data_IF_661994756907
#
_entry.id   IF_661994756907
#
_cell.length_a   1.000
_cell.length_b   1.000
_cell.length_c   1.000
_cell.angle_alpha   90.00
_cell.angle_beta   90.00
_cell.angle_gamma   90.00
#
_symmetry.space_group_name_H-M   'P 1'
#
loop_
_entity.id
_entity.type
_entity.pdbx_description
1 polymer ?
#
# COMPACT_ATOMS: atom_id res chain seq x y z
N UNK A 1 23.90 -55.37 27.55
CA UNK A 1 23.52 -53.87 27.93
C UNK A 1 23.93 -53.24 26.27
N UNK A 2 22.81 -52.40 25.86
CA UNK A 2 22.86 -51.85 24.59
C UNK A 2 23.71 -50.59 25.21
N UNK A 3 24.69 -49.94 23.53
CA UNK A 3 24.55 -48.49 23.20
C UNK A 3 25.69 -48.41 22.41
N UNK A 4 24.26 -47.89 21.46
CA UNK A 4 24.70 -47.52 20.09
C UNK A 4 24.41 -45.89 19.90
N UNK A 5 25.57 -45.86 19.35
CA UNK A 5 26.19 -44.05 19.42
C UNK A 5 24.92 -43.68 18.18
N UNK A 6 24.27 -42.76 18.37
CA UNK A 6 23.44 -42.14 17.45
C UNK A 6 24.46 -40.76 16.93
N UNK A 7 25.02 -40.69 15.97
CA UNK A 7 25.69 -39.55 15.36
C UNK A 7 24.37 -38.82 14.59
N UNK A 8 24.10 -37.69 15.59
CA UNK A 8 22.70 -36.64 14.92
C UNK A 8 23.90 -36.01 14.07
N UNK A 9 23.35 -36.04 12.24
CA UNK A 9 23.92 -35.11 11.62
C UNK A 9 23.13 -34.15 11.61
N UNK A 10 23.26 -32.89 11.91
CA UNK A 10 22.26 -31.87 12.18
C UNK A 10 22.54 -31.45 10.77
N UNK A 11 21.52 -31.32 9.98
CA UNK A 11 21.13 -30.86 8.82
C UNK A 11 21.11 -29.49 8.94
N UNK A 12 22.00 -28.75 8.49
CA UNK A 12 21.88 -27.54 8.23
C UNK A 12 20.79 -26.71 7.22
N UNK A 13 19.31 -26.70 7.77
CA UNK A 13 18.77 -25.87 7.34
C UNK A 13 19.42 -24.92 6.42
N UNK A 14 19.01 -24.73 4.74
CA UNK A 14 19.53 -23.80 4.10
C UNK A 14 18.95 -22.64 4.31
N UNK A 15 19.76 -21.34 4.50
CA UNK A 15 18.86 -20.09 4.60
C UNK A 15 18.73 -19.59 3.09
N UNK A 16 18.28 -20.85 2.23
CA UNK A 16 17.43 -19.85 1.22
C UNK A 16 15.88 -19.45 1.45
N UNK A 17 15.57 -17.91 1.11
CA UNK A 17 14.50 -17.42 1.30
C UNK A 17 13.75 -18.17 0.31
N UNK A 18 12.12 -18.82 0.97
CA UNK A 18 11.75 -19.17 0.07
C UNK A 18 11.56 -18.83 -1.12
N UNK A 19 11.76 -19.64 -1.99
CA UNK A 19 11.12 -19.42 -3.56
C UNK A 19 10.21 -18.41 -3.74
N UNK A 20 9.72 -17.62 -4.37
CA UNK A 20 8.41 -17.27 -4.69
C UNK A 20 7.81 -18.59 -5.35
N UNK A 21 6.71 -18.05 -5.63
CA UNK A 21 5.64 -19.51 -6.40
C UNK A 21 6.08 -18.98 -7.45
N UNK A 22 6.90 -19.89 -8.12
CA UNK A 22 6.91 -19.97 -9.13
C UNK A 22 5.88 -19.96 -10.11
N UNK A 23 5.91 -19.22 -11.39
CA UNK A 23 4.94 -18.76 -12.85
C UNK A 23 3.64 -18.54 -11.99
N UNK A 24 2.85 -17.91 -11.12
CA UNK A 24 1.74 -17.45 -11.72
C UNK A 24 1.66 -16.46 -12.31
N UNK A 25 0.71 -16.86 -13.57
CA UNK A 25 0.43 -15.85 -14.61
C UNK A 25 0.09 -14.41 -14.02
N UNK A 26 0.89 -13.64 -14.58
CA UNK A 26 0.11 -12.05 -13.97
C UNK A 26 -0.90 -11.88 -15.11
N UNK A 27 -1.72 -10.96 -14.74
CA UNK A 27 -3.29 -10.51 -15.24
C UNK A 27 -2.58 -9.73 -16.60
N UNK A 28 -1.63 -8.96 -16.37
CA UNK A 28 -0.88 -8.34 -17.57
C UNK A 28 -0.29 -9.26 -18.58
N UNK A 29 0.08 -10.16 -17.85
CA UNK A 29 0.44 -10.80 -19.40
C UNK A 29 -0.63 -11.46 -20.19
N UNK A 30 -1.61 -11.59 -19.75
CA UNK A 30 -3.10 -11.69 -20.90
C UNK A 30 -3.63 -10.70 -21.37
N UNK A 31 -3.21 -9.60 -20.93
CA UNK A 31 -3.71 -8.09 -21.56
C UNK A 31 -2.57 -7.04 -21.55
N UNK A 32 -2.15 -7.35 -23.01
CA UNK A 32 -1.00 -6.08 -23.13
C UNK A 32 -1.31 -4.51 -23.31
N UNK A 33 -0.84 -3.62 -22.47
CA UNK A 33 -1.06 -2.40 -21.91
C UNK A 33 -2.40 -2.25 -21.05
N UNK A 34 -2.70 -3.04 -20.41
CA UNK A 34 -4.20 -3.26 -20.03
C UNK A 34 -5.23 -3.31 -20.82
N UNK A 35 -5.47 -3.89 -22.00
CA UNK A 35 -6.73 -3.31 -22.60
C UNK A 35 -7.64 -4.34 -22.50
N UNK A 36 -8.80 -4.15 -22.07
CA UNK A 36 -9.81 -5.32 -21.71
C UNK A 36 -9.60 -6.13 -20.33
N UNK A 37 -8.72 -5.52 -19.46
CA UNK A 37 -8.33 -5.92 -18.26
C UNK A 37 -9.18 -6.00 -17.72
N UNK A 38 -10.01 -4.94 -17.48
CA UNK A 38 -11.43 -4.33 -16.63
C UNK A 38 -12.37 -5.73 -17.06
N UNK A 39 -12.63 -6.41 -17.97
CA UNK A 39 -13.76 -7.67 -18.39
C UNK A 39 -12.89 -8.58 -17.27
N UNK A 40 -11.77 -9.04 -16.69
CA UNK A 40 -11.21 -10.29 -16.76
C UNK A 40 -12.17 -10.40 -15.13
N UNK A 41 -12.71 -11.82 -14.96
CA UNK A 41 -13.44 -11.85 -13.87
C UNK A 41 -12.55 -12.01 -12.70
N UNK A 42 -11.53 -11.83 -12.61
CA UNK A 42 -10.86 -11.37 -11.16
C UNK A 42 -10.32 -10.14 -10.86
N UNK A 43 -10.61 -9.60 -11.99
CA UNK A 43 -10.96 -7.72 -11.77
C UNK A 43 -11.92 -7.13 -10.63
N UNK A 44 -11.85 -6.25 -10.07
CA UNK A 44 -13.16 -5.58 -9.00
C UNK A 44 -13.00 -4.45 -9.58
N UNK A 45 -12.16 -4.23 -9.82
CA UNK A 45 -12.33 -2.22 -10.53
C UNK A 45 -10.57 -2.02 -10.84
N UNK A 46 -11.11 -1.20 -12.28
CA UNK A 46 -9.83 -0.55 -12.94
C UNK A 46 -10.25 0.99 -13.18
N UNK A 47 -9.13 1.95 -13.77
CA UNK A 47 -9.49 3.14 -13.64
C UNK A 47 -8.03 3.05 -14.95
N UNK A 48 -8.14 3.43 -16.15
CA UNK A 48 -7.50 4.18 -17.02
C UNK A 48 -7.20 5.59 -17.29
N UNK A 49 -8.05 6.44 -16.66
CA UNK A 49 -8.02 8.22 -16.98
C UNK A 49 -8.69 8.40 -18.18
N UNK A 50 -9.04 7.65 -19.23
CA UNK A 50 -9.58 7.56 -20.64
C UNK A 50 -10.93 8.46 -20.84
N UNK A 51 -11.74 9.06 -19.97
CA UNK A 51 -13.17 9.15 -19.79
C UNK A 51 -13.44 11.05 -20.91
N UNK A 52 -11.97 11.02 -21.25
CA UNK A 52 -11.89 12.63 -21.88
C UNK A 52 -11.87 13.40 -21.01
N UNK A 53 -12.61 13.63 -19.22
CA UNK A 53 -12.92 15.27 -18.31
C UNK A 53 -12.69 14.16 -17.22
N UNK A 54 -12.22 15.52 -16.57
CA UNK A 54 -12.13 15.36 -15.06
C UNK A 54 -13.56 15.31 -14.51
N UNK A 55 -14.22 15.74 -15.02
CA UNK A 55 -15.96 15.36 -14.58
C UNK A 55 -16.38 14.20 -14.46
N UNK A 56 -15.93 13.75 -15.85
CA UNK A 56 -16.02 12.06 -16.12
C UNK A 56 -15.85 10.96 -15.47
N UNK A 57 -14.24 11.40 -14.98
CA UNK A 57 -13.77 10.57 -14.51
C UNK A 57 -14.10 10.38 -12.86
N UNK A 58 -13.92 11.59 -12.31
CA UNK A 58 -15.27 11.75 -11.04
C UNK A 58 -16.32 10.77 -10.74
N UNK A 59 -17.25 11.46 -11.69
CA UNK A 59 -19.03 10.40 -12.01
C UNK A 59 -18.84 9.21 -11.40
N UNK A 60 -17.27 8.32 -11.62
CA UNK A 60 -17.31 6.71 -11.60
C UNK A 60 -17.00 6.78 -10.13
N UNK A 61 -16.23 7.59 -9.01
CA UNK A 61 -16.09 7.61 -7.87
C UNK A 61 -17.01 7.78 -7.31
N UNK A 62 -17.34 7.45 -5.51
CA UNK A 62 -18.32 7.19 -4.75
C UNK A 62 -18.25 8.98 -4.08
N UNK A 63 -17.06 9.70 -3.85
CA UNK A 63 -15.99 10.37 -3.07
C UNK A 63 -15.00 11.30 -4.03
N UNK A 64 -15.26 12.64 -4.32
CA UNK A 64 -13.82 13.35 -4.35
C UNK A 64 -13.47 14.65 -3.82
N UNK A 65 -12.16 15.18 -3.73
CA UNK A 65 -11.95 16.21 -3.68
C UNK A 65 -11.16 17.20 -3.97
N UNK A 66 -11.45 18.79 -4.28
CA UNK A 66 -10.24 19.54 -4.85
C UNK A 66 -10.27 19.23 -6.91
N UNK A 67 -11.56 18.86 -7.16
CA UNK A 67 -11.43 19.10 -8.55
C UNK A 67 -10.79 20.06 -9.57
N UNK A 68 -10.68 20.91 -9.00
CA UNK A 68 -10.05 22.42 -9.47
C UNK A 68 -8.08 22.15 -9.76
N UNK A 69 -7.71 20.81 -8.56
CA UNK A 69 -6.79 20.42 -8.52
C UNK A 69 -6.24 19.27 -9.48
N UNK A 70 -7.14 18.43 -10.03
CA UNK A 70 -7.56 17.37 -10.41
C UNK A 70 -6.93 17.87 -12.59
N UNK A 71 -5.96 16.95 -13.01
CA UNK A 71 -5.94 17.29 -14.58
C UNK A 71 -5.77 16.01 -15.05
N UNK A 72 -6.36 15.87 -16.54
CA UNK A 72 -6.19 15.09 -17.12
C UNK A 72 -4.50 15.32 -18.39
N UNK A 73 -3.76 14.64 -18.18
CA UNK A 73 -2.38 15.12 -18.83
C UNK A 73 -1.84 14.16 -20.01
N UNK A 74 -1.00 14.14 -20.80
CA UNK A 74 -0.75 13.57 -21.51
C UNK A 74 0.86 12.52 -21.32
N UNK A 75 1.50 13.15 -19.95
CA UNK A 75 2.57 12.29 -19.30
C UNK A 75 1.61 11.08 -18.46
N UNK A 76 2.48 9.80 -19.13
CA UNK A 76 1.76 8.39 -18.97
C UNK A 76 3.10 7.76 -18.89
N UNK A 77 2.89 6.91 -17.71
CA UNK A 77 4.15 5.42 -18.23
C UNK A 77 4.33 5.11 -19.03
N UNK A 78 5.40 4.60 -19.39
CA UNK A 78 5.82 3.69 -20.38
C UNK A 78 5.13 2.42 -20.77
N UNK A 79 4.74 2.08 -21.51
CA UNK A 79 3.83 0.76 -21.92
C UNK A 79 2.22 1.14 -21.42
N UNK A 80 1.92 2.04 -21.07
CA UNK A 80 0.37 2.45 -20.73
C UNK A 80 -0.42 2.69 -22.90
N UNK A 81 -1.08 2.39 -22.99
CA UNK A 81 -1.97 2.24 -24.41
C UNK A 81 -2.32 3.79 -23.88
N UNK A 82 -3.12 4.59 -22.97
CA UNK A 82 -3.82 5.30 -22.86
C UNK A 82 -3.52 6.49 -23.51
N UNK A 83 -4.04 7.75 -23.50
CA UNK A 83 -3.41 8.84 -23.65
C UNK A 83 -3.30 9.82 -22.61
N UNK A 84 -3.48 9.84 -21.56
CA UNK A 84 -3.66 10.20 -20.17
C UNK A 84 -3.87 9.64 -19.32
N UNK A 85 -2.87 10.52 -18.42
CA UNK A 85 -2.92 10.10 -16.87
C UNK A 85 -3.73 10.97 -15.81
N UNK A 86 -3.87 10.93 -14.33
CA UNK A 86 -4.58 12.00 -13.75
C UNK A 86 -3.43 12.28 -12.83
N UNK A 87 -3.20 13.81 -12.97
CA UNK A 87 -2.55 14.44 -12.13
C UNK A 87 -3.27 15.67 -10.67
N UNK A 88 -2.77 14.64 -9.65
CA UNK A 88 -3.71 15.59 -8.51
C UNK A 88 -2.73 16.64 -7.49
N UNK A 89 -2.84 17.72 -7.75
CA UNK A 89 -2.28 18.63 -7.22
C UNK A 89 -2.86 19.38 -5.91
N UNK A 90 -2.14 19.25 -4.89
CA UNK A 90 -2.29 19.95 -3.61
C UNK A 90 -1.35 20.69 -3.15
N UNK A 91 -2.17 21.93 -1.56
CA UNK A 91 -1.18 22.69 -1.39
C UNK A 91 -1.23 22.93 0.32
N UNK A 92 -1.25 22.92 0.94
CA UNK A 92 -1.47 22.76 2.59
C UNK A 92 -2.09 24.54 2.92
N UNK A 93 -1.96 25.62 2.27
CA UNK A 93 -2.77 27.02 2.68
C UNK A 93 -4.24 26.51 3.13
N UNK A 94 -4.80 25.49 2.45
CA UNK A 94 -6.48 25.85 3.46
C UNK A 94 -7.17 24.43 3.10
N UNK A 95 -8.44 24.66 3.64
CA UNK A 95 -8.70 23.04 3.89
C UNK A 95 -8.87 22.54 2.51
N UNK A 96 -9.64 23.11 1.60
CA UNK A 96 -9.95 22.91 0.40
C UNK A 96 -9.36 22.68 -1.09
N UNK A 97 -7.73 22.96 -0.41
CA UNK A 97 -6.72 22.41 -1.52
C UNK A 97 -5.90 21.56 -0.52
N UNK A 98 -5.49 21.36 0.59
CA UNK A 98 -4.85 20.62 1.29
C UNK A 98 -5.22 18.87 0.39
N UNK A 99 -6.12 18.38 0.24
CA UNK A 99 -6.40 17.49 0.08
C UNK A 99 -7.06 17.42 -2.13
N UNK A 100 -6.03 16.87 -2.70
CA UNK A 100 -6.93 16.60 -4.10
C UNK A 100 -7.31 14.76 -4.10
N UNK A 101 -8.19 14.37 -4.46
CA UNK A 101 -8.04 13.06 -3.81
C UNK A 101 -9.41 12.16 -4.95
N UNK A 102 -9.73 10.60 -5.16
CA UNK A 102 -10.93 10.27 -5.54
C UNK A 102 -11.04 8.84 -4.35
N UNK A 103 -12.44 8.73 -4.14
CA UNK A 103 -12.81 7.79 -3.57
C UNK A 103 -13.56 6.54 -4.32
N UNK A 104 -13.24 5.27 -4.23
CA UNK A 104 -14.18 4.59 -4.80
C UNK A 104 -14.35 3.31 -3.64
N UNK A 105 -15.83 3.24 -3.43
CA UNK A 105 -16.27 2.44 -2.86
C UNK A 105 -16.80 0.60 -3.23
N UNK A 106 -16.07 -0.48 -2.81
CA UNK A 106 -16.28 -1.70 -3.63
C UNK A 106 -17.59 -2.51 -3.28
N UNK A 107 -18.98 -2.29 -3.74
CA UNK A 107 -20.25 -2.85 -3.15
C UNK A 107 -19.95 -4.14 -2.64
N UNK A 108 -18.92 -5.00 -3.21
CA UNK A 108 -19.04 -6.13 -3.07
C UNK A 108 -17.53 -6.61 -2.18
N UNK A 109 -17.06 -6.55 -0.72
CA UNK A 109 -16.05 -6.50 -0.35
C UNK A 109 -14.68 -7.61 -0.65
N UNK A 110 -13.70 -8.12 -0.44
CA UNK A 110 -13.60 -8.97 -0.42
C UNK A 110 -12.28 -9.51 0.63
N UNK A 111 -12.01 -10.32 0.48
CA UNK A 111 -10.90 -10.64 1.87
C UNK A 111 -9.58 -10.48 1.15
N UNK A 112 -9.39 -10.58 -0.14
CA UNK A 112 -8.01 -10.53 -0.21
C UNK A 112 -8.15 -9.54 -1.81
N UNK A 113 -6.87 -8.61 -1.87
CA UNK A 113 -6.85 -8.02 -3.30
C UNK A 113 -5.52 -7.80 -3.30
N UNK A 114 -5.01 -7.84 -4.99
CA UNK A 114 -4.05 -7.39 -4.84
C UNK A 114 -4.27 -6.02 -5.53
N UNK A 115 -3.72 -4.62 -5.77
CA UNK A 115 -3.81 -3.10 -5.89
C UNK A 115 -3.09 -2.98 -6.64
N UNK A 116 -2.60 -2.46 -7.81
CA UNK A 116 -1.74 -1.96 -8.62
C UNK A 116 -2.03 -0.64 -9.33
N UNK A 117 -0.91 -0.05 -9.29
CA UNK A 117 -1.00 1.65 -10.12
C UNK A 117 0.12 1.99 -10.62
N UNK A 118 0.03 2.92 -11.05
CA UNK A 118 1.72 4.03 -11.79
C UNK A 118 1.62 4.88 -10.57
N UNK A 119 2.63 5.30 -10.74
CA UNK A 119 2.99 6.68 -9.77
C UNK A 119 3.83 7.65 -10.07
N UNK A 120 3.94 9.06 -10.30
CA UNK A 120 5.03 9.54 -10.61
C UNK A 120 4.83 10.60 -9.57
N UNK A 121 5.97 10.88 -9.09
CA UNK A 121 6.03 12.22 -7.62
C UNK A 121 6.48 13.36 -8.20
N UNK A 122 6.11 14.22 -8.19
CA UNK A 122 7.11 15.96 -8.90
C UNK A 122 8.40 16.17 -7.75
N UNK A 123 9.46 16.16 -8.15
CA UNK A 123 10.44 16.90 -7.13
C UNK A 123 10.35 17.93 -6.26
N UNK A 124 11.01 17.30 -5.29
CA UNK A 124 10.99 18.51 -3.47
C UNK A 124 9.58 18.86 -3.29
N UNK A 125 8.46 18.03 -3.90
CA UNK A 125 7.46 18.36 -3.20
C UNK A 125 7.35 17.88 -1.64
N UNK A 126 6.15 18.65 -0.59
CA UNK A 126 6.20 18.32 1.04
C UNK A 126 5.43 17.40 0.86
N UNK A 127 5.71 15.75 0.73
CA UNK A 127 4.95 15.15 0.94
C UNK A 127 4.43 14.69 2.35
N UNK A 128 3.05 14.46 2.52
CA UNK A 128 2.85 13.93 3.61
C UNK A 128 1.91 12.94 3.70
N UNK A 129 0.61 12.66 3.49
CA UNK A 129 -0.30 11.81 2.73
C UNK A 129 -0.59 11.61 1.29
N UNK A 130 1.07 11.03 0.84
CA UNK A 130 0.32 11.31 -0.47
C UNK A 130 1.11 9.66 -1.27
N UNK A 131 -0.28 8.95 -2.07
CA UNK A 131 -0.38 7.48 -2.90
C UNK A 131 -1.36 7.09 -2.80
N UNK A 132 -1.90 5.67 -2.92
CA UNK A 132 -2.68 4.81 -2.81
C UNK A 132 -3.15 4.01 -1.55
N UNK A 133 -3.97 4.63 -1.21
CA UNK A 133 -4.64 3.75 0.26
C UNK A 133 -5.95 2.85 -0.65
N UNK A 134 -6.19 2.15 0.36
CA UNK A 134 -7.29 0.97 0.33
C UNK A 134 -7.55 0.29 1.16
N UNK A 135 -8.51 -0.61 1.67
CA UNK A 135 -8.87 -1.51 3.05
C UNK A 135 -10.08 -1.36 2.93
N UNK A 136 -10.45 -1.73 4.50
CA UNK A 136 -12.45 -2.01 4.56
C UNK A 136 -12.89 -0.89 5.85
N UNK A 137 -13.57 -0.55 5.58
CA UNK A 137 -14.82 -0.21 6.79
C UNK A 137 -15.89 -1.00 7.17
N UNK A 138 -16.84 -1.24 8.27
CA UNK A 138 -18.00 -1.86 8.41
C UNK A 138 -18.20 -1.29 9.31
N UNK A 139 -19.75 -0.31 8.77
CA UNK A 139 -20.21 -0.71 7.81
C UNK A 139 -19.27 0.05 7.06
N UNK A 140 -19.37 -0.36 5.39
CA UNK A 140 -18.79 -0.09 3.99
C UNK A 140 -19.16 2.13 4.55
N UNK A 141 -18.15 2.39 3.94
CA UNK A 141 -18.30 4.12 3.70
C UNK A 141 -18.68 4.86 2.47
N UNK A 142 -19.09 5.51 1.95
CA UNK A 142 -19.08 6.57 0.68
C UNK A 142 -17.82 7.39 0.65
N UNK A 143 -17.36 7.93 1.40
CA UNK A 143 -16.06 8.58 1.73
C UNK A 143 -15.01 8.07 2.93
N UNK A 144 -13.76 8.88 2.60
CA UNK A 144 -12.68 8.46 3.62
C UNK A 144 -12.92 8.85 4.87
N UNK A 145 -12.39 8.25 5.75
CA UNK A 145 -12.70 8.45 7.05
C UNK A 145 -11.14 7.40 7.63
N UNK A 146 -9.77 8.21 7.59
CA UNK A 146 -8.83 7.66 7.91
C UNK A 146 -9.05 7.35 9.29
N UNK A 147 -9.47 8.09 10.39
CA UNK A 147 -9.55 8.35 11.65
C UNK A 147 -8.60 8.66 12.71
N UNK A 148 -7.15 9.02 11.90
CA UNK A 148 -5.69 9.49 12.32
C UNK A 148 -5.53 9.58 14.09
N UNK A 149 -4.70 9.15 15.30
CA UNK A 149 -4.93 9.43 16.31
C UNK A 149 -5.39 8.16 16.99
N UNK A 150 -6.38 7.29 16.50
CA UNK A 150 -7.70 6.39 16.99
C UNK A 150 -7.02 4.89 16.44
N UNK A 151 -6.98 3.83 17.14
CA UNK A 151 -6.42 2.65 16.95
C UNK A 151 -7.59 1.68 16.34
N UNK A 152 -7.86 1.18 15.48
CA UNK A 152 -8.75 0.31 14.55
C UNK A 152 -8.95 -0.89 15.87
N UNK A 153 -10.30 -1.27 15.95
CA UNK A 153 -10.71 -2.30 16.67
C UNK A 153 -11.06 -3.86 16.09
N UNK A 154 -10.60 -3.87 15.09
CA UNK A 154 -10.79 -4.82 13.88
C UNK A 154 -11.79 -5.62 13.56
N UNK A 155 -13.09 -4.77 13.65
CA UNK A 155 -14.56 -4.71 13.46
C UNK A 155 -14.62 -4.15 12.52
N UNK A 156 -13.98 -2.60 12.52
CA UNK A 156 -14.19 -1.43 12.20
C UNK A 156 -13.79 -0.73 10.63
N UNK A 157 -12.71 -1.12 10.98
CA UNK A 157 -11.21 -0.41 9.81
C UNK A 157 -10.14 -1.07 9.73
N UNK A 158 -9.67 -1.41 8.45
CA UNK A 158 -8.36 -1.08 8.14
C UNK A 158 -7.79 -0.89 7.21
N UNK A 159 -6.11 -0.08 6.98
CA UNK A 159 -6.32 0.35 5.51
C UNK A 159 -4.53 0.24 5.81
N UNK A 160 -4.28 -0.02 4.42
CA UNK A 160 -3.09 -0.23 3.83
C UNK A 160 -2.79 1.35 2.54
N UNK A 161 -1.43 1.67 2.93
CA UNK A 161 -0.66 2.65 1.79
C UNK A 161 0.37 2.44 1.75
N UNK A 162 1.18 2.74 0.46
CA UNK A 162 1.83 3.11 -0.01
C UNK A 162 2.44 4.66 -0.15
N UNK A 163 3.08 5.31 0.80
CA UNK A 163 3.33 6.50 0.21
C UNK A 163 5.07 6.94 0.54
N UNK A 164 5.53 8.43 0.25
CA UNK A 164 6.98 8.70 0.61
C UNK A 164 6.57 9.25 1.94
N UNK A 165 7.45 8.65 2.91
CA UNK A 165 7.71 8.73 4.56
C UNK A 165 8.69 9.53 5.10
N UNK A 166 9.64 8.90 4.27
CA UNK A 166 10.76 9.57 4.82
C UNK A 166 11.80 10.64 3.58
N UNK A 167 12.40 11.06 3.94
CA UNK A 167 13.00 12.53 3.35
C UNK A 167 12.15 13.21 2.21
N UNK A 168 11.28 13.62 2.96
CA UNK A 168 10.09 14.59 2.20
C UNK A 168 10.32 15.82 2.31
N UNK A 169 10.70 16.65 0.87
CA UNK A 169 11.12 17.76 0.29
C UNK A 169 12.12 17.51 -0.05
N UNK A 170 13.06 16.26 0.38
CA UNK A 170 14.13 16.24 -0.12
C UNK A 170 14.14 15.75 -1.79
N UNK A 171 15.19 15.23 -2.46
CA UNK A 171 15.17 14.17 -3.21
C UNK A 171 15.40 12.84 -3.47
N UNK A 172 14.14 12.70 -4.07
CA UNK A 172 14.19 10.30 -4.35
C UNK A 172 13.49 10.05 -2.80
N UNK A 173 12.36 10.99 -2.44
CA UNK A 173 12.15 10.12 -0.89
C UNK A 173 11.81 9.10 -0.70
N UNK A 174 11.87 8.23 0.28
CA UNK A 174 12.07 7.12 0.11
C UNK A 174 10.41 6.49 0.38
N UNK A 175 9.66 5.40 -0.31
CA UNK A 175 8.40 4.95 -0.10
C UNK A 175 8.65 4.40 1.69
N UNK A 176 7.12 4.39 2.03
CA UNK A 176 6.96 2.90 3.39
C UNK A 176 5.79 2.73 3.30
N UNK A 177 5.56 1.72 4.05
CA UNK A 177 4.11 1.40 4.45
C UNK A 177 3.84 2.44 5.23
N UNK A 178 2.13 3.09 5.47
CA UNK A 178 1.58 3.68 6.27
C UNK A 178 0.31 3.03 6.76
N UNK A 179 0.49 2.01 7.34
CA UNK A 179 -1.03 1.05 7.95
C UNK A 179 -1.86 1.56 8.95
N UNK A 180 -2.68 1.34 8.97
CA UNK A 180 -3.81 1.11 10.00
C UNK A 180 -4.54 -0.49 10.32
N UNK A 181 -4.00 -0.92 11.45
CA UNK A 181 -4.76 -2.23 11.81
C UNK A 181 -5.04 -2.21 13.11
N UNK A 182 -5.36 -3.35 13.65
CA UNK A 182 -6.31 -3.46 15.52
C UNK A 182 -4.89 -3.62 16.04
N UNK A 183 -3.84 -4.28 15.47
CA UNK A 183 -2.33 -4.84 16.42
C UNK A 183 -1.00 -3.77 16.01
N UNK A 184 -1.43 -2.56 15.18
CA UNK A 184 -0.80 -1.76 15.25
C UNK A 184 -0.03 -1.01 16.95
N UNK A 185 1.25 -0.73 16.03
CA UNK A 185 1.78 -0.04 17.78
C UNK A 185 1.64 1.50 17.60
N UNK A 186 1.85 2.37 18.82
CA UNK A 186 1.93 3.69 19.29
C UNK A 186 3.48 3.74 19.64
N UNK A 187 3.75 4.86 19.34
CA UNK A 187 4.82 5.76 19.86
C UNK A 187 5.53 6.34 20.92
N UNK A 188 6.24 6.45 21.80
CA UNK A 188 6.58 6.70 22.88
C UNK A 188 6.56 8.52 22.56
N UNK A 189 6.27 9.31 23.48
CA UNK A 189 5.75 10.92 23.51
C UNK A 189 4.51 10.70 22.71
N UNK A 190 3.54 10.25 21.69
CA UNK A 190 2.70 10.21 21.12
C UNK A 190 0.80 10.03 21.75
N UNK A 191 1.66 10.49 23.37
CA UNK A 191 -0.32 10.97 23.89
C UNK A 191 -0.96 9.41 24.42
N UNK A 192 -0.54 8.36 23.28
CA UNK A 192 -1.61 7.73 23.73
C UNK A 192 -2.15 7.74 22.43
N UNK A 193 -2.15 8.65 21.42
CA UNK A 193 -2.22 8.01 19.86
C UNK A 193 -2.02 6.84 19.15
N UNK A 194 -2.64 6.65 18.01
CA UNK A 194 -2.05 5.63 16.90
C UNK A 194 -1.77 6.29 15.64
N UNK A 195 -0.82 6.77 15.27
CA UNK A 195 -0.07 7.06 13.91
C UNK A 195 -0.32 5.73 12.79
N UNK A 196 -0.16 5.96 11.63
CA UNK A 196 0.12 4.68 10.53
C UNK A 196 1.57 4.16 10.80
N UNK A 197 1.89 3.34 10.93
CA UNK A 197 2.97 2.26 10.94
C UNK A 197 3.65 2.34 9.79
N UNK A 198 4.79 2.64 9.93
CA UNK A 198 5.92 1.80 8.58
C UNK A 198 6.35 0.91 9.13
N UNK A 199 6.60 0.10 7.71
CA UNK A 199 6.70 -1.48 8.02
C UNK A 199 7.89 -2.10 7.41
N UNK A 200 7.83 -1.03 6.12
CA UNK A 200 9.30 -1.86 4.99
C UNK A 200 10.60 -1.41 5.64
N UNK A 201 10.88 0.11 5.92
CA UNK A 201 12.41 0.31 6.33
C UNK A 201 13.04 0.26 5.34
N UNK A 202 13.43 0.41 4.16
CA UNK A 202 14.15 0.03 2.87
C UNK A 202 14.52 1.43 2.30
N UNK A 203 15.86 1.99 2.32
CA UNK A 203 16.23 3.22 1.95
C UNK A 203 16.19 3.06 0.20
N UNK A 204 16.55 2.00 -0.77
CA UNK A 204 16.40 1.94 -1.75
C UNK A 204 15.30 1.69 -2.50
N UNK A 205 14.08 1.81 -1.52
CA UNK A 205 12.55 1.81 -2.22
C UNK A 205 12.30 2.68 -2.22
N UNK A 206 12.33 3.81 -2.98
CA UNK A 206 12.17 5.20 -3.40
C UNK A 206 11.14 5.60 -4.14
N UNK A 207 10.69 6.77 -4.12
CA UNK A 207 9.81 7.47 -5.09
C UNK A 207 10.71 8.19 -5.86
N UNK A 208 11.51 7.79 -6.67
CA UNK A 208 12.58 8.92 -7.66
C UNK A 208 11.52 9.75 -8.54
N UNK A 209 12.35 10.74 -8.22
CA UNK A 209 11.91 12.20 -8.70
C UNK A 209 11.17 12.49 -10.21
N UNK A 210 10.36 12.55 -10.45
CA UNK A 210 9.52 12.93 -11.74
C UNK A 210 9.72 11.60 -12.92
N UNK A 211 9.65 10.36 -11.73
CA UNK A 211 9.52 9.09 -12.66
C UNK A 211 8.65 8.39 -12.35
N UNK A 212 8.04 7.53 -13.61
CA UNK A 212 6.98 6.35 -13.15
C UNK A 212 7.57 5.25 -12.68
N UNK A 213 6.91 5.11 -11.87
CA UNK A 213 6.76 3.66 -11.18
C UNK A 213 5.50 2.73 -11.22
N UNK A 214 5.62 1.55 -11.38
CA UNK A 214 4.55 0.68 -11.10
C UNK A 214 4.86 0.05 -9.71
N UNK A 215 3.39 -0.15 -9.04
CA UNK A 215 3.89 -0.06 -7.70
C UNK A 215 2.46 -0.87 -7.50
N UNK A 216 2.78 -2.53 -6.58
CA UNK A 216 1.84 -3.19 -5.98
C UNK A 216 1.26 -3.97 -4.99
N UNK A 217 0.56 -3.50 -4.26
CA UNK A 217 0.34 -4.47 -3.06
C UNK A 217 -0.63 -5.32 -2.73
N UNK A 218 -0.51 -6.74 -2.13
CA UNK A 218 -0.79 -7.81 -2.07
C UNK A 218 -1.47 -7.48 -0.42
N UNK A 219 -2.85 -7.95 -0.21
CA UNK A 219 -3.38 -7.79 0.82
C UNK A 219 -4.32 -8.98 1.33
N UNK A 220 -4.49 -9.78 2.29
CA UNK A 220 -5.15 -10.93 2.52
C UNK A 220 -5.49 -10.65 3.54
N UNK A 221 -6.98 -11.04 3.89
CA UNK A 221 -7.30 -10.53 5.87
C UNK A 221 -7.24 -11.97 6.10
N UNK A 222 -6.53 -12.11 7.72
CA UNK A 222 -6.48 -13.49 8.54
C UNK A 222 -8.14 -14.20 8.45
N UNK A 223 -7.95 -15.00 7.66
CA UNK A 223 -8.84 -16.29 8.35
C UNK A 223 -9.44 -16.63 9.88
N UNK A 224 -8.62 -16.38 10.49
CA UNK A 224 -8.79 -16.81 11.78
C UNK A 224 -9.53 -15.44 12.75
N UNK A 225 -10.44 -15.19 13.37
CA UNK A 225 -10.69 -13.91 14.14
C UNK A 225 -10.02 -13.99 15.45
N UNK A 226 -9.59 -14.98 15.52
CA UNK A 226 -8.55 -14.53 17.05
C UNK A 226 -6.63 -14.41 16.72
N UNK A 227 -6.21 -14.80 15.77
CA UNK A 227 -4.97 -14.63 15.17
C UNK A 227 -4.35 -13.97 13.60
N UNK A 228 -3.55 -13.80 13.71
CA UNK A 228 -2.94 -13.62 11.92
C UNK A 228 -2.87 -14.61 10.72
N UNK A 229 -3.14 -15.72 11.19
CA UNK A 229 -3.17 -16.74 10.66
C UNK A 229 -3.92 -16.65 9.09
N UNK A 230 -3.10 -17.02 8.15
CA UNK A 230 -3.70 -16.48 6.78
C UNK A 230 -3.34 -15.08 5.80
N UNK A 231 -3.31 -14.38 7.13
CA UNK A 231 -3.04 -12.49 6.76
C UNK A 231 -1.86 -12.78 5.67
N UNK A 232 -1.89 -11.94 4.49
CA UNK A 232 -0.80 -11.82 4.05
C UNK A 232 -0.40 -10.25 3.54
N UNK A 233 0.73 -9.81 3.98
CA UNK A 233 1.04 -8.67 3.24
C UNK A 233 2.32 -8.75 2.42
N UNK A 234 2.34 -8.09 1.52
CA UNK A 234 3.18 -7.56 0.16
C UNK A 234 3.74 -6.55 -0.77
N UNK A 235 4.15 -6.23 -0.93
CA UNK A 235 4.68 -4.80 -1.87
C UNK A 235 5.76 -5.50 -2.71
N UNK A 236 5.34 -4.86 -4.41
CA UNK A 236 6.37 -4.66 -5.08
C UNK A 236 6.69 -3.46 -5.74
N UNK A 237 7.61 -3.30 -6.51
CA UNK A 237 8.21 -1.91 -7.14
C UNK A 237 8.48 -2.35 -8.62
N UNK A 238 7.99 -2.00 -9.92
CA UNK A 238 8.42 -2.31 -11.09
C UNK A 238 9.00 -4.02 -11.12
N UNK A 239 7.49 -4.79 -10.23
CA UNK A 239 7.38 -6.48 -10.70
C UNK A 239 8.37 -6.96 -9.58
N UNK A 240 9.54 -6.31 -8.96
CA UNK A 240 11.09 -6.61 -8.05
C UNK A 240 10.03 -6.95 -6.57
N UNK A 241 9.97 -7.79 -6.09
CA UNK A 241 9.37 -7.94 -4.81
C UNK A 241 9.99 -6.87 -3.33
N UNK A 242 9.41 -6.04 -3.10
CA UNK A 242 10.29 -5.11 -2.08
C UNK A 242 10.13 -6.05 -0.22
N UNK A 243 8.92 -6.25 -0.08
CA UNK A 243 8.63 -7.00 0.77
C UNK A 243 7.76 -7.97 1.50
N UNK A 244 7.67 -8.52 1.75
CA UNK A 244 6.71 -9.84 2.82
C UNK A 244 6.92 -9.73 3.84
N UNK A 245 5.65 -9.53 4.46
CA UNK A 245 5.60 -9.78 6.41
C UNK A 245 5.16 -11.60 6.72
N UNK A 246 5.92 -12.03 6.61
CA UNK A 246 5.60 -13.03 7.53
C UNK A 246 5.87 -13.43 8.92
N UNK A 247 4.44 -14.32 9.14
CA UNK A 247 4.74 -14.60 11.36
C UNK A 247 5.42 -15.42 11.26
N UNK A 248 6.16 -15.46 11.57
CA UNK A 248 7.84 -16.28 11.54
C UNK A 248 8.08 -15.08 12.68
N UNK A 249 8.77 -16.06 13.82
CA UNK A 249 9.70 -15.82 15.41
C UNK A 249 11.29 -15.28 13.75
N UNK A 250 11.64 -14.05 14.44
CA UNK A 250 13.24 -13.60 13.42
C UNK A 250 12.64 -13.03 12.61
N UNK A 251 11.37 -12.77 12.23
CA UNK A 251 11.14 -12.08 10.58
C UNK A 251 11.31 -10.43 10.84
N UNK A 252 11.94 -9.88 12.29
CA UNK A 252 11.93 -8.67 12.36
C UNK A 252 11.76 -8.11 14.13
N UNK A 253 11.93 -6.94 14.08
CA UNK A 253 11.51 -6.29 15.38
C UNK A 253 11.01 -4.69 15.53
N UNK A 254 10.32 -4.47 16.35
CA UNK A 254 9.61 -3.15 16.66
C UNK A 254 10.77 -2.17 16.86
N UNK A 255 10.46 -0.96 16.81
CA UNK A 255 11.08 0.43 17.04
C UNK A 255 9.83 1.45 16.98
N UNK A 256 8.80 1.50 18.43
CA UNK A 256 7.95 2.09 18.07
C UNK A 256 6.91 1.75 17.27
N UNK A 257 6.62 2.47 16.90
CA UNK A 257 5.45 2.36 15.82
C UNK A 257 5.89 1.96 14.16
N UNK A 258 7.18 1.50 13.99
CA UNK A 258 8.01 1.18 13.03
C UNK A 258 8.64 -0.19 13.22
N UNK A 259 7.71 -0.94 12.01
CA UNK A 259 8.44 -2.03 12.12
C UNK A 259 9.86 -2.23 11.34
N UNK A 260 10.65 -2.86 11.96
CA UNK A 260 12.38 -3.70 11.22
C UNK A 260 12.23 -4.43 10.87
N UNK A 261 11.84 -5.23 9.31
CA UNK A 261 12.10 -6.65 8.64
C UNK A 261 13.68 -6.77 8.79
N UNK A 262 14.41 -7.41 9.35
CA UNK A 262 15.78 -8.35 9.41
C UNK A 262 16.58 -7.48 7.72
N UNK A 263 16.08 -7.14 6.93
CA UNK A 263 16.75 -6.73 5.71
C UNK A 263 16.72 -5.20 6.17
N UNK A 264 15.89 -4.57 7.34
CA UNK A 264 15.93 -2.77 6.89
C UNK A 264 17.25 -2.67 6.99
N UNK A 265 17.23 -1.25 6.22
CA UNK A 265 18.65 -0.41 6.48
C UNK A 265 17.95 1.04 6.43
N UNK A 266 16.48 1.09 6.64
CA UNK A 266 16.36 2.61 7.12
C UNK A 266 17.00 3.08 8.42
N UNK A 267 17.10 4.19 8.81
CA UNK A 267 17.70 5.08 9.62
C UNK A 267 16.78 4.83 11.23
N UNK A 268 15.38 4.80 11.34
CA UNK A 268 14.53 4.31 12.37
C UNK A 268 14.91 3.16 12.70
N UNK A 269 15.46 2.18 12.10
CA UNK A 269 15.75 1.19 12.72
C UNK A 269 16.71 0.89 13.55
N UNK A 270 17.78 2.09 13.58
CA UNK A 270 18.43 1.86 14.15
C UNK A 270 19.09 2.43 15.72
N UNK A 271 17.55 2.55 16.74
CA UNK A 271 17.05 2.40 17.91
C UNK A 271 17.07 1.39 18.49
N UNK A 272 17.03 1.12 19.93
CA UNK A 272 17.06 0.13 20.53
C UNK A 272 15.49 -0.55 19.97
N UNK A 273 15.61 -1.98 20.43
CA UNK A 273 13.75 -2.44 20.39
C UNK A 273 13.15 -2.02 21.15
N UNK A 274 11.64 -1.94 20.76
CA UNK A 274 10.89 -2.03 21.79
C UNK A 274 10.07 -3.00 22.12
N UNK A 275 10.05 -3.98 21.34
CA UNK A 275 9.49 -5.19 21.16
C UNK A 275 10.50 -6.33 20.25
N UNK A 276 10.29 -7.28 20.36
CA UNK A 276 10.96 -8.31 19.41
C UNK A 276 9.86 -9.42 18.77
N UNK A 277 9.91 -9.76 17.42
CA UNK A 277 8.84 -10.93 17.04
C UNK A 277 8.28 -10.32 15.94
N UNK A 278 7.18 -10.84 15.19
CA UNK A 278 6.53 -10.36 13.70
C UNK A 278 5.84 -9.21 13.70
N UNK A 279 5.47 -8.61 12.89
CA UNK A 279 4.41 -7.27 12.84
C UNK A 279 3.02 -7.37 13.06
N UNK A 280 2.63 -8.91 13.02
CA UNK A 280 1.32 -9.07 13.96
C UNK A 280 0.18 -8.95 12.76
N UNK A 281 -0.22 -9.66 11.72
CA UNK A 281 -1.13 -9.11 10.43
C UNK A 281 -2.58 -9.51 11.29
N UNK A 282 -2.84 -9.53 12.39
CA UNK A 282 -4.35 -9.98 12.51
C UNK A 282 -4.85 -8.64 12.56
N UNK A 283 -5.18 -8.41 11.13
CA UNK A 283 -6.05 -7.13 10.55
C UNK A 283 -7.47 -7.12 11.13
N UNK A 284 -8.31 -8.17 11.25
CA UNK A 284 -9.49 -8.00 11.88
C UNK A 284 -10.20 -9.67 13.17
N UNK A 285 -11.06 -9.17 13.65
CA UNK A 285 -11.70 -9.91 14.31
C UNK A 285 -13.17 -9.85 14.58
N UNK A 286 -13.84 -10.10 13.03
CA UNK A 286 -14.76 -10.23 12.40
C UNK A 286 -14.71 -10.42 11.11
N UNK A 287 -15.91 -10.86 9.84
CA UNK A 287 -15.62 -11.51 9.00
C UNK A 287 -16.70 -10.49 8.31
N UNK A 288 -17.19 -9.50 8.74
CA UNK A 288 -17.79 -8.70 8.52
C UNK A 288 -16.96 -7.25 7.77
N UNK A 289 -15.83 -7.58 8.47
CA UNK A 289 -15.04 -6.52 7.86
C UNK A 289 -13.99 -6.97 6.92
N UNK A 290 -14.50 -6.67 5.84
CA UNK A 290 -13.58 -6.93 4.30
C UNK A 290 -13.19 -5.90 3.63
N UNK A 291 -11.88 -6.44 2.54
CA UNK A 291 -11.78 -5.04 1.61
C UNK A 291 -12.43 -4.14 1.09
N UNK A 292 -13.25 -3.23 0.79
CA UNK A 292 -14.19 -2.62 0.44
C UNK A 292 -13.76 -0.48 0.31
N UNK A 293 -12.78 -0.85 0.15
CA UNK A 293 -12.06 1.13 -0.37
C UNK A 293 -11.19 1.19 -1.13
N UNK A 294 -11.18 2.29 -1.63
CA UNK A 294 -9.92 2.29 -2.40
C UNK A 294 -10.23 3.86 -2.67
N UNK A 295 -8.71 4.61 -2.64
CA UNK A 295 -8.40 5.89 -2.32
C UNK A 295 -6.70 6.31 -2.59
N UNK A 296 -7.30 6.81 -3.92
CA UNK A 296 -5.85 7.50 -4.39
C UNK A 296 -5.67 9.02 -3.68
N UNK A 297 -5.02 9.69 -3.29
CA UNK A 297 -5.06 11.12 -2.69
C UNK A 297 -3.61 11.31 -2.84
N UNK A 298 -3.75 12.59 -3.00
CA UNK A 298 -2.67 13.70 -2.46
C UNK A 298 -2.92 14.64 -1.66
N UNK A 299 -2.40 14.33 -0.42
CA UNK A 299 -2.50 15.32 1.06
C UNK A 299 -1.30 16.04 1.32
N UNK A 300 -1.57 17.01 1.30
CA UNK A 300 -0.44 17.74 1.72
C UNK A 300 -0.64 19.21 2.90
N UNK A 301 0.01 19.14 4.01
CA UNK A 301 -0.06 20.56 5.21
C UNK A 301 0.73 21.01 4.89
N UNK A 302 2.01 21.12 4.06
CA UNK A 302 2.95 22.26 3.84
C UNK A 302 2.18 23.15 2.69
N UNK A 303 2.44 24.90 3.37
CA UNK A 303 1.89 25.69 2.15
C UNK A 303 2.20 25.52 0.83
N UNK A 304 2.97 24.97 0.71
CA UNK A 304 3.64 24.74 -0.96
C UNK A 304 3.43 24.03 -1.38
N UNK A 305 3.02 23.79 -2.88
CA UNK A 305 2.14 22.69 -3.53
C UNK A 305 3.01 22.01 -4.17
N UNK A 306 2.37 20.53 -4.49
CA UNK A 306 2.99 18.99 -4.55
C UNK A 306 1.86 18.30 -5.87
N UNK A 307 2.32 17.83 -6.48
CA UNK A 307 1.40 16.98 -8.03
C UNK A 307 2.42 15.72 -7.77
N UNK A 308 0.86 14.64 -7.57
CA UNK A 308 1.05 13.72 -7.83
C UNK A 308 0.43 13.20 -9.03
N UNK A 309 0.89 12.18 -10.08
CA UNK A 309 0.21 11.67 -11.78
C UNK A 309 0.09 10.03 -10.96
N UNK A 310 -1.12 9.67 -11.46
CA UNK A 310 -1.45 8.35 -11.31
C UNK A 310 -2.08 7.49 -12.72
N UNK A 311 -1.81 6.65 -12.90
CA UNK A 311 -2.38 5.90 -14.20
C UNK A 311 -2.38 3.73 -14.30
N UNK A 312 -3.41 3.97 -14.85
CA UNK A 312 -3.85 2.26 -14.77
C UNK A 312 -3.68 1.84 -13.90
N UNK A 313 -4.99 2.23 -13.20
CA UNK A 313 -4.63 1.57 -11.41
C UNK A 313 -5.94 -0.18 -11.73
N UNK A 314 -5.27 -0.55 -11.17
CA UNK A 314 -6.43 -2.19 -11.27
C UNK A 314 -6.44 -2.86 -9.82
N UNK A 315 -7.52 -3.03 -9.43
CA UNK A 315 -8.10 -4.07 -8.12
C UNK A 315 -8.12 -5.27 -8.66
N UNK A 316 -7.54 -6.43 -8.16
CA UNK A 316 -8.25 -7.73 -8.49
C UNK A 316 -7.56 -8.55 -7.43
N UNK A 317 -8.23 -9.72 -7.36
CA UNK A 317 -8.48 -10.88 -6.71
C UNK A 317 -6.58 -12.11 -6.84
N UNK A 318 -6.22 -11.57 -7.78
CA UNK A 318 -4.94 -12.29 -8.49
C UNK A 318 -4.00 -11.49 -8.69
N UNK A 319 -2.83 -12.07 -8.79
CA UNK A 319 -1.40 -10.86 -9.02
C UNK A 319 -1.79 -10.43 -10.46
N UNK A 320 -1.22 -8.62 -10.28
CA UNK A 320 -1.76 -8.30 -11.68
C UNK A 320 -0.43 -7.88 -12.28
N UNK A 321 0.61 -7.50 -11.80
CA UNK A 321 1.66 -7.40 -12.46
C UNK A 321 2.01 -6.06 -13.22
N UNK A 322 2.89 -5.19 -13.45
CA UNK A 322 2.89 -3.72 -14.38
C UNK A 322 2.67 -4.33 -15.81
N UNK A 323 2.95 -3.39 -16.39
CA UNK A 323 1.90 -3.27 -17.99
C UNK A 323 3.03 -4.27 -18.96
N UNK A 324 2.49 -4.76 -20.10
CA UNK A 324 3.77 -5.46 -21.09
C UNK A 324 3.26 -5.22 -22.44
#
# INVERSE_FOLDING_TARGET
>A
MWGALLLSAACRESTTPPALPSGGQRLADRYPCDRGIAGDPAVVWAESFEEGSVSAVTSRYDDYKNAGGMALVPDKPSGSCGAASMQLTADGRNAATQATDLYKRLDTGQDELYVRWYAKYQAGAPWHHTGVWFGGYNPPSDWPNPQAGIRPLGNDRVSFSVEPVWGNGGPNPVFDFYNYWMQMRTCSGCGGSYWGNALISRTAFTASDNTWACVEVHARLNTDMASDAGAVLEVWKNDSLIQRFPDTAGAGYWVQDHFCPVSADGSQCNYSPTAAGPADLQFRTTTDLTLNAFWPQNYITDPASGSVWFDDMVLATQRIGCLR
#
